data_IF_357737824593
#
_entry.id   IF_357737824593
#
_cell.length_a   1.000
_cell.length_b   1.000
_cell.length_c   1.000
_cell.angle_alpha   90.00
_cell.angle_beta   90.00
_cell.angle_gamma   90.00
#
_symmetry.space_group_name_H-M   'P 1'
#
loop_
_entity.id
_entity.type
_entity.pdbx_description
1 polymer ?
#
# COMPACT_ATOMS: atom_id res chain seq x y z
N UNK A 1 -15.69 15.86 -12.98
CA UNK A 1 -15.49 13.67 -12.19
C UNK A 1 -16.63 13.43 -11.77
N UNK A 2 -17.74 12.63 -12.51
CA UNK A 2 -18.65 12.38 -12.10
C UNK A 2 -18.18 11.42 -10.69
N UNK A 3 -19.08 11.59 -9.48
CA UNK A 3 -18.93 11.19 -8.12
C UNK A 3 -18.16 11.79 -7.31
N UNK A 4 -18.60 13.10 -7.45
CA UNK A 4 -17.79 13.82 -5.84
C UNK A 4 -17.65 13.73 -4.88
N UNK A 5 -18.16 12.29 -4.09
CA UNK A 5 -18.05 11.38 -3.15
C UNK A 5 -16.86 11.12 -2.79
N UNK A 6 -16.70 11.41 -1.00
CA UNK A 6 -15.08 10.86 -0.70
C UNK A 6 -15.20 9.67 -0.69
N UNK A 7 -13.86 9.09 -1.47
CA UNK A 7 -13.65 7.48 -1.24
C UNK A 7 -14.28 6.79 -0.03
N UNK A 8 -14.35 7.57 1.53
CA UNK A 8 -14.11 6.96 2.61
C UNK A 8 -16.25 6.59 2.68
N UNK A 9 -16.81 7.35 1.78
CA UNK A 9 -18.33 7.24 1.55
C UNK A 9 -18.25 5.51 1.38
N UNK A 10 -18.04 5.02 -0.07
CA UNK A 10 -17.74 3.77 -0.92
C UNK A 10 -16.44 3.49 -1.17
N UNK A 11 -15.81 3.02 0.00
CA UNK A 11 -14.53 2.41 0.00
C UNK A 11 -14.73 1.58 -1.22
N UNK A 12 -13.24 1.23 -2.20
CA UNK A 12 -13.20 0.41 -3.29
C UNK A 12 -11.65 -0.16 -2.66
N UNK A 13 -11.64 -1.29 -3.62
CA UNK A 13 -10.53 -1.73 -3.33
C UNK A 13 -9.35 -1.07 -3.91
N UNK A 14 -9.33 -0.78 -5.21
CA UNK A 14 -8.32 -0.69 -6.34
C UNK A 14 -7.48 0.39 -6.01
N UNK A 15 -8.09 1.67 -5.60
CA UNK A 15 -7.28 2.38 -4.83
C UNK A 15 -6.78 2.71 -3.68
N UNK A 16 -6.65 1.71 -2.88
CA UNK A 16 -5.99 1.51 -1.94
C UNK A 16 -5.42 0.43 -2.03
N UNK A 17 -5.12 -0.48 -3.36
CA UNK A 17 -4.04 -1.29 -3.59
C UNK A 17 -3.11 -0.43 -4.32
N UNK A 18 -3.44 0.53 -5.45
CA UNK A 18 -2.70 1.44 -5.97
C UNK A 18 -2.06 2.31 -4.87
N UNK A 19 -2.39 2.83 -3.73
CA UNK A 19 -1.16 3.69 -2.99
C UNK A 19 -0.57 2.51 -2.25
N UNK A 20 -1.03 1.11 -2.17
CA UNK A 20 -0.18 0.26 -1.12
C UNK A 20 0.95 -0.11 -1.90
N UNK A 21 0.60 -0.27 -3.18
CA UNK A 21 1.65 -0.47 -3.83
C UNK A 21 2.65 0.14 -4.09
N UNK A 22 2.65 1.83 -4.67
CA UNK A 22 2.78 2.82 -4.57
C UNK A 22 4.14 3.34 -3.67
N UNK A 23 3.70 2.82 -2.56
CA UNK A 23 4.94 3.14 -1.58
C UNK A 23 5.80 2.38 -1.37
N UNK A 24 5.93 1.10 -2.11
CA UNK A 24 6.75 0.11 -2.50
C UNK A 24 8.00 0.80 -3.23
N UNK A 25 8.31 2.13 -3.27
CA UNK A 25 9.25 2.94 -4.46
C UNK A 25 10.11 3.63 -3.25
N UNK A 26 9.38 3.82 -1.99
CA UNK A 26 9.88 4.18 -0.85
C UNK A 26 11.20 3.47 -0.29
N UNK A 27 10.74 2.26 0.20
CA UNK A 27 12.01 0.84 0.12
C UNK A 27 12.77 0.80 -0.98
N UNK A 28 12.70 0.82 -2.06
CA UNK A 28 13.36 0.14 -3.21
C UNK A 28 14.32 1.52 -3.27
N UNK A 29 14.06 2.99 -3.63
CA UNK A 29 14.98 3.80 -4.14
C UNK A 29 15.32 4.86 -3.18
N UNK A 30 15.05 4.81 -1.43
CA UNK A 30 15.49 5.73 -0.12
C UNK A 30 15.93 4.74 0.69
N UNK A 31 15.03 3.49 1.23
CA UNK A 31 15.68 2.83 2.67
C UNK A 31 16.56 1.53 2.19
N UNK A 32 16.53 1.08 1.51
CA UNK A 32 17.03 0.13 0.67
C UNK A 32 18.51 0.48 0.34
N UNK A 33 19.06 1.55 -0.63
CA UNK A 33 20.46 1.72 -0.64
C UNK A 33 20.75 2.82 0.16
N UNK A 34 19.83 3.13 1.35
CA UNK A 34 20.52 3.96 2.47
C UNK A 34 20.97 3.08 3.55
N UNK A 35 20.64 1.91 3.28
CA UNK A 35 21.04 0.66 4.01
C UNK A 35 22.04 -0.50 3.40
N UNK A 36 22.49 0.25 2.43
CA UNK A 36 23.46 -0.38 1.57
C UNK A 36 23.49 -1.68 0.80
N UNK A 37 22.03 -1.70 0.90
CA UNK A 37 21.45 -3.38 0.06
C UNK A 37 21.07 -2.43 -1.55
N UNK A 38 21.34 -1.61 -1.80
CA UNK A 38 21.60 -1.29 -2.96
C UNK A 38 19.67 -0.89 -3.75
N UNK A 39 19.60 -0.18 -4.68
CA UNK A 39 18.58 0.34 -5.51
C UNK A 39 17.58 -1.06 -5.83
N UNK A 40 16.45 -1.05 -5.11
CA UNK A 40 15.69 -2.27 -5.13
C UNK A 40 16.21 -3.65 -4.39
N UNK A 41 17.62 -3.63 -3.38
CA UNK A 41 18.01 -4.70 -2.73
C UNK A 41 19.27 -5.70 -3.58
N UNK A 42 19.44 -4.69 -4.69
CA UNK A 42 20.25 -5.44 -5.79
C UNK A 42 21.65 -5.95 -5.00
N UNK A 43 22.16 -5.26 -3.95
CA UNK A 43 23.24 -6.19 -3.21
C UNK A 43 23.31 -6.96 -2.54
N UNK A 44 21.67 -7.40 -1.88
CA UNK A 44 21.28 -8.55 -1.36
C UNK A 44 21.50 -10.00 -1.88
N UNK A 45 21.62 -11.42 -1.26
CA UNK A 45 22.16 -12.40 -1.78
C UNK A 45 21.33 -13.24 -2.31
N UNK A 46 20.09 -12.39 -2.07
CA UNK A 46 18.64 -12.60 -2.91
C UNK A 46 17.23 -11.44 -2.79
N UNK A 47 18.14 -10.99 -4.22
CA UNK A 47 17.12 -9.73 -4.48
C UNK A 47 15.88 -9.88 -4.68
N UNK A 48 15.81 -10.62 -5.57
CA UNK A 48 14.03 -11.45 -6.30
C UNK A 48 13.32 -11.56 -4.88
N UNK A 49 13.93 -12.35 -3.43
CA UNK A 49 13.23 -12.31 -2.87
C UNK A 49 12.81 -11.60 -1.97
N UNK A 50 13.96 -10.12 -1.92
CA UNK A 50 13.67 -9.32 -1.08
C UNK A 50 13.05 -8.36 -1.32
N UNK A 51 12.76 -8.09 -2.82
CA UNK A 51 11.81 -7.28 -3.45
C UNK A 51 10.24 -8.16 -3.47
N UNK A 52 9.91 -9.42 -3.29
CA UNK A 52 8.98 -10.09 -3.19
C UNK A 52 8.37 -9.61 -2.10
N UNK A 53 8.77 -9.70 -1.37
CA UNK A 53 8.55 -9.46 0.30
C UNK A 53 8.42 -8.02 0.43
N UNK A 54 8.71 -7.29 0.02
CA UNK A 54 8.76 -5.95 0.05
C UNK A 54 7.53 -5.39 -0.56
N UNK A 55 6.99 -6.05 -1.92
CA UNK A 55 5.90 -6.00 -2.60
C UNK A 55 4.69 -6.25 -2.07
N UNK A 56 4.91 -7.41 -1.52
CA UNK A 56 3.83 -8.69 -0.54
C UNK A 56 3.21 -7.63 0.57
N UNK A 57 4.25 -6.93 1.75
CA UNK A 57 4.28 -6.08 2.46
C UNK A 57 3.06 -5.02 2.43
N UNK A 58 3.33 -4.26 1.30
CA UNK A 58 3.33 -2.53 1.05
C UNK A 58 1.41 -3.24 -0.08
N UNK A 59 1.27 -4.72 -0.45
CA UNK A 59 0.05 -4.93 -1.20
C UNK A 59 -0.80 -5.26 0.38
N UNK A 60 -0.34 -6.03 1.42
CA UNK A 60 -0.89 -6.30 2.51
C UNK A 60 -1.35 -4.63 3.18
N UNK A 61 -1.16 -3.98 3.07
CA UNK A 61 -0.81 -2.50 3.63
C UNK A 61 -2.13 -1.78 3.01
N UNK A 62 -1.89 -2.17 1.30
CA UNK A 62 -3.38 -1.20 0.88
C UNK A 62 -4.34 -2.16 0.92
N UNK A 63 -4.35 -3.40 1.43
CA UNK A 63 -5.60 -4.29 1.18
C UNK A 63 -6.27 -3.95 3.28
N UNK A 64 -5.17 -3.52 4.25
CA UNK A 64 -5.38 -3.16 5.15
C UNK A 64 -6.07 -1.84 5.46
N UNK A 65 -5.65 -0.71 4.41
CA UNK A 65 -6.18 0.20 4.25
C UNK A 65 -7.68 0.32 3.97
N UNK A 66 -8.47 -0.39 2.52
CA UNK A 66 -9.24 -0.89 2.13
C UNK A 66 -10.10 -1.17 3.61
N UNK A 67 -9.28 -2.36 4.13
CA UNK A 67 -10.26 -2.93 5.36
C UNK A 67 -11.17 -1.94 6.64
N UNK A 68 -9.85 -1.23 6.62
CA UNK A 68 -10.06 0.29 7.64
C UNK A 68 -10.74 0.79 6.95
N UNK A 69 -10.79 1.59 6.17
CA UNK A 69 -11.97 2.25 5.54
C UNK A 69 -13.33 1.66 5.03
N UNK A 70 -13.11 0.63 4.80
CA UNK A 70 -14.65 -0.12 4.84
C UNK A 70 -15.29 -0.67 6.22
N UNK A 71 -14.84 -0.57 7.19
CA UNK A 71 -14.84 -0.69 8.49
C UNK A 71 -14.99 0.49 9.16
N UNK A 72 -14.84 1.57 8.83
CA UNK A 72 -14.91 2.88 9.05
C UNK A 72 -16.69 3.59 8.37
N UNK A 73 -16.66 3.37 7.07
CA UNK A 73 -18.00 3.98 6.42
C UNK A 73 -18.77 2.89 6.55
N UNK A 74 -19.05 1.63 7.46
CA UNK A 74 -20.18 0.80 8.02
C UNK A 74 -20.43 1.40 9.25
N UNK A 75 -19.39 1.58 10.12
CA UNK A 75 -19.76 2.84 11.21
C UNK A 75 -20.11 4.12 11.32
N UNK A 76 -19.66 4.73 10.01
CA UNK A 76 -20.16 6.35 10.06
C UNK A 76 -21.72 5.83 9.61
N UNK A 77 -22.25 5.06 8.31
CA UNK A 77 -23.07 4.50 8.38
C UNK A 77 -24.73 4.41 9.30
N UNK A 78 -23.79 3.67 10.08
CA UNK A 78 -24.55 3.08 11.26
C UNK A 78 -25.10 4.54 12.29
N UNK A 79 -24.21 5.62 12.03
CA UNK A 79 -24.47 6.83 13.19
C UNK A 79 -25.63 7.79 12.61
N UNK A 80 -25.29 7.99 11.13
CA UNK A 80 -25.99 9.19 10.19
C UNK A 80 -27.14 8.12 9.40
#
# INVERSE_FOLDING_TARGET
IPGSGSWFEQPTLLPALVVGVTTVLIPYFVMQPSFGLGIAASKTPRPAQARLKSLMAHTSFGFGLYLSAWSLSHVIQAFY
#
